data_IF_894555659400
#
_entry.id   IF_894555659400
#
_cell.length_a   1.000
_cell.length_b   1.000
_cell.length_c   1.000
_cell.angle_alpha   90.00
_cell.angle_beta   90.00
_cell.angle_gamma   90.00
#
_symmetry.space_group_name_H-M   'P 1'
#
loop_
_entity.id
_entity.type
_entity.pdbx_description
1 polymer ?
#
# COMPACT_ATOMS: atom_id res chain seq x y z
N UNK A 1 -7.95 -49.06 58.65
CA UNK A 1 -8.34 -47.34 58.14
C UNK A 1 -7.81 -47.13 56.64
N UNK A 2 -8.12 -46.13 56.20
CA UNK A 2 -7.00 -45.52 54.98
C UNK A 2 -6.11 -44.99 54.67
N UNK A 3 -4.83 -45.59 54.01
CA UNK A 3 -4.51 -44.58 53.82
C UNK A 3 -4.84 -43.71 52.08
N UNK A 4 -4.99 -42.46 52.30
CA UNK A 4 -5.10 -41.38 51.12
C UNK A 4 -3.84 -41.36 50.37
N UNK A 5 -3.60 -42.00 49.75
CA UNK A 5 -2.21 -41.76 48.29
C UNK A 5 -3.18 -40.58 47.46
N UNK A 6 -2.15 -39.19 47.25
CA UNK A 6 -1.97 -37.95 46.99
C UNK A 6 -1.67 -38.14 45.86
N UNK A 7 -2.48 -38.38 44.43
CA UNK A 7 -1.77 -38.92 42.75
C UNK A 7 -1.69 -37.19 42.60
N UNK A 8 -0.46 -37.08 42.37
CA UNK A 8 -0.32 -35.48 41.54
C UNK A 8 -0.03 -36.00 40.22
N UNK A 9 -1.19 -35.68 39.40
CA UNK A 9 -1.25 -35.84 37.81
C UNK A 9 -0.55 -34.32 37.59
N UNK A 10 0.31 -34.67 36.86
CA UNK A 10 1.16 -33.63 35.92
C UNK A 10 0.26 -33.55 34.63
N UNK A 11 -0.81 -32.96 34.54
CA UNK A 11 -1.00 -32.34 33.01
C UNK A 11 -0.01 -31.56 31.77
N UNK A 12 0.34 -32.27 31.26
CA UNK A 12 1.49 -32.19 30.35
C UNK A 12 0.50 -31.79 28.74
N UNK A 13 0.74 -29.90 29.32
CA UNK A 13 0.22 -29.06 28.41
C UNK A 13 0.61 -29.24 27.12
N UNK A 14 0.61 -29.94 25.99
CA UNK A 14 1.18 -29.95 24.61
C UNK A 14 0.57 -28.38 24.30
N UNK A 15 1.68 -27.79 24.27
CA UNK A 15 1.00 -26.59 23.28
C UNK A 15 1.07 -26.81 21.55
N UNK A 16 0.04 -27.25 21.38
CA UNK A 16 0.04 -27.04 19.99
C UNK A 16 0.76 -25.69 19.02
N UNK A 17 1.31 -25.45 18.87
CA UNK A 17 2.05 -24.44 17.90
C UNK A 17 0.95 -24.72 16.65
N UNK A 18 0.06 -24.05 16.38
CA UNK A 18 -0.82 -23.58 15.36
C UNK A 18 0.31 -22.79 14.38
N UNK A 19 1.92 -23.86 13.79
CA UNK A 19 2.25 -22.76 12.84
C UNK A 19 1.38 -23.08 11.73
N UNK A 20 0.71 -21.72 11.48
CA UNK A 20 0.29 -21.52 10.30
C UNK A 20 0.98 -22.11 8.97
N UNK A 21 0.21 -23.50 8.27
CA UNK A 21 1.24 -23.85 6.99
C UNK A 21 1.21 -23.06 6.17
N UNK A 22 2.10 -22.20 5.65
CA UNK A 22 2.57 -21.09 4.68
C UNK A 22 1.77 -21.72 3.30
N UNK A 23 1.23 -20.65 2.45
CA UNK A 23 0.64 -21.36 1.52
C UNK A 23 1.46 -20.99 0.33
N UNK A 24 2.83 -20.64 0.48
CA UNK A 24 3.76 -20.50 -0.11
C UNK A 24 4.47 -21.41 -1.01
N UNK A 25 5.04 -21.22 -2.29
CA UNK A 25 5.86 -22.38 -3.11
C UNK A 25 7.32 -22.14 -2.31
N UNK A 26 8.27 -22.97 -2.71
CA UNK A 26 9.62 -22.53 -2.78
C UNK A 26 10.63 -22.03 -3.67
N UNK A 27 9.71 -21.33 -4.50
CA UNK A 27 10.31 -20.23 -5.63
C UNK A 27 10.03 -19.15 -4.63
N UNK A 28 8.82 -19.17 -4.30
CA UNK A 28 8.23 -17.75 -3.54
C UNK A 28 9.15 -17.44 -2.24
N UNK A 29 9.12 -18.79 -1.14
CA UNK A 29 10.43 -18.73 -0.27
C UNK A 29 11.53 -18.31 -0.44
N UNK A 30 11.91 -19.04 -1.49
CA UNK A 30 13.51 -18.37 -2.09
C UNK A 30 13.59 -17.02 -2.17
N UNK A 31 12.67 -16.33 -3.09
CA UNK A 31 12.48 -14.79 -3.47
C UNK A 31 12.86 -13.84 -2.13
N UNK A 32 11.73 -14.65 -0.77
CA UNK A 32 11.55 -13.87 0.36
C UNK A 32 12.76 -14.07 1.31
N UNK A 33 13.73 -15.28 1.14
CA UNK A 33 14.63 -14.91 1.62
C UNK A 33 16.17 -14.39 1.17
N UNK A 34 15.67 -13.93 -0.03
CA UNK A 34 16.93 -13.50 -1.18
C UNK A 34 16.85 -12.06 -0.35
N UNK A 35 15.37 -11.47 -0.52
CA UNK A 35 15.38 -10.04 -0.14
C UNK A 35 14.77 -9.86 1.64
N UNK A 36 15.51 -11.02 2.48
CA UNK A 36 14.97 -10.88 3.94
C UNK A 36 13.50 -10.24 4.52
N UNK A 37 12.69 -10.75 3.65
CA UNK A 37 11.17 -10.74 3.79
C UNK A 37 11.09 -11.28 4.83
N UNK A 38 9.33 -11.16 5.59
CA UNK A 38 8.85 -11.64 6.02
C UNK A 38 7.89 -13.01 5.72
N UNK A 39 8.36 -14.57 5.90
CA UNK A 39 6.98 -15.51 5.31
C UNK A 39 5.59 -15.00 5.62
N UNK A 40 5.70 -14.26 6.92
CA UNK A 40 3.82 -14.19 7.34
C UNK A 40 3.52 -13.39 6.82
N UNK A 41 3.69 -12.33 6.27
CA UNK A 41 3.31 -10.96 4.96
C UNK A 41 3.32 -11.20 3.80
N UNK A 42 3.84 -12.34 3.10
CA UNK A 42 3.44 -13.08 1.73
C UNK A 42 2.45 -13.77 1.66
N UNK A 43 2.51 -14.88 3.16
CA UNK A 43 1.38 -15.63 2.65
C UNK A 43 0.28 -14.87 3.44
N UNK A 44 -0.32 -13.68 4.06
CA UNK A 44 -1.31 -12.74 4.05
C UNK A 44 -1.58 -12.19 3.26
N UNK A 45 -0.73 -11.82 1.98
CA UNK A 45 -1.09 -11.52 0.71
C UNK A 45 -1.33 -12.12 -0.18
N UNK A 46 -0.70 -13.48 0.06
CA UNK A 46 -1.29 -14.43 -1.46
C UNK A 46 -3.02 -15.08 -1.10
N UNK A 47 -2.96 -14.94 0.43
CA UNK A 47 -4.33 -15.45 0.70
C UNK A 47 -5.19 -14.84 0.60
N UNK A 48 -5.03 -13.61 0.46
CA UNK A 48 -5.81 -12.60 0.27
C UNK A 48 -6.08 -12.16 -1.77
N UNK A 49 -4.70 -12.18 -2.09
CA UNK A 49 -4.96 -12.27 -3.79
C UNK A 49 -4.97 -13.96 -4.59
N UNK A 50 -4.68 -14.49 -3.07
CA UNK A 50 -4.86 -16.32 -4.36
C UNK A 50 -3.94 -16.21 -5.62
N UNK A 51 -3.09 -15.48 -5.86
CA UNK A 51 -2.07 -15.50 -7.03
C UNK A 51 -0.40 -15.46 -6.22
N UNK A 52 0.57 -15.92 -7.15
CA UNK A 52 1.72 -16.20 -7.14
C UNK A 52 2.21 -14.80 -6.51
N UNK A 53 3.28 -14.86 -6.07
CA UNK A 53 4.03 -13.71 -5.20
C UNK A 53 5.51 -13.49 -5.83
N UNK A 54 5.44 -12.45 -6.12
CA UNK A 54 6.43 -11.95 -7.25
C UNK A 54 7.53 -10.99 -6.29
N UNK A 55 8.85 -10.62 -6.88
CA UNK A 55 9.66 -9.48 -6.25
C UNK A 55 9.40 -8.06 -7.45
N UNK A 56 9.21 -7.25 -6.90
CA UNK A 56 8.69 -6.02 -7.17
C UNK A 56 10.27 -5.84 -8.23
N UNK A 57 10.11 -5.02 -9.51
CA UNK A 57 10.91 -4.48 -10.52
C UNK A 57 11.35 -3.20 -9.87
N UNK A 58 12.78 -2.95 -10.17
CA UNK A 58 13.22 -1.54 -9.78
C UNK A 58 12.90 -0.87 -10.69
N UNK A 59 12.74 0.85 -10.33
CA UNK A 59 12.56 1.66 -11.19
C UNK A 59 13.35 2.55 -11.33
N UNK A 60 13.46 2.85 -12.86
CA UNK A 60 14.62 3.55 -13.06
C UNK A 60 14.96 5.22 -12.35
N UNK A 61 15.89 5.68 -12.03
CA UNK A 61 15.69 7.00 -11.33
C UNK A 61 15.64 8.13 -12.30
N UNK A 62 15.88 8.00 -13.41
CA UNK A 62 15.64 9.23 -13.94
C UNK A 62 14.60 9.10 -15.13
N UNK A 63 14.00 7.90 -15.84
CA UNK A 63 13.07 8.17 -16.36
C UNK A 63 11.71 7.29 -15.98
N UNK A 64 11.98 6.75 -14.77
CA UNK A 64 10.83 6.59 -13.84
C UNK A 64 10.11 5.24 -14.13
N UNK A 65 10.92 4.60 -15.52
CA UNK A 65 10.46 3.63 -16.00
C UNK A 65 11.08 2.21 -15.38
N UNK A 66 9.51 0.90 -15.66
CA UNK A 66 10.00 -0.03 -14.66
C UNK A 66 11.51 -0.81 -15.61
N UNK A 67 12.39 -1.11 -14.85
CA UNK A 67 13.54 -2.05 -15.15
C UNK A 67 12.80 -3.34 -15.11
N UNK A 68 13.08 -4.05 -16.62
CA UNK A 68 12.95 -5.69 -15.97
C UNK A 68 13.65 -6.41 -16.14
N UNK A 69 14.93 -6.15 -15.85
CA UNK A 69 15.85 -7.05 -15.17
C UNK A 69 16.70 -6.56 -13.92
N UNK A 70 15.93 -5.58 -12.63
CA UNK A 70 16.23 -5.35 -11.77
C UNK A 70 15.57 -5.24 -10.96
N UNK A 71 15.89 -5.75 -9.89
CA UNK A 71 14.92 -5.57 -9.26
C UNK A 71 14.67 -4.75 -7.15
N UNK A 72 13.66 -4.64 -7.11
CA UNK A 72 13.69 -4.16 -5.75
C UNK A 72 13.46 -4.55 -4.29
N UNK A 73 13.56 -4.15 -3.12
CA UNK A 73 13.36 -5.32 -2.12
C UNK A 73 11.96 -4.69 -1.36
N UNK A 74 10.72 -5.78 -2.49
CA UNK A 74 9.45 -5.88 -1.95
C UNK A 74 9.08 -6.82 -2.99
N UNK A 75 7.45 -6.52 -2.91
CA UNK A 75 7.01 -7.93 -3.08
C UNK A 75 5.67 -7.05 -3.98
N UNK A 76 4.89 -8.33 -5.05
CA UNK A 76 3.70 -7.66 -5.57
C UNK A 76 2.91 -9.43 -5.58
N UNK A 77 2.10 -9.50 -6.12
CA UNK A 77 0.81 -9.92 -6.58
C UNK A 77 -0.37 -9.44 -7.04
N UNK A 78 -0.30 -10.41 -8.17
CA UNK A 78 -1.92 -10.15 -9.49
C UNK A 78 -3.36 -9.78 -8.41
N UNK A 79 -3.95 -8.70 -8.72
CA UNK A 79 -5.13 -8.32 -8.03
C UNK A 79 -6.13 -8.10 -8.75
N UNK A 80 -7.57 -8.15 -8.58
CA UNK A 80 -8.48 -7.40 -9.43
C UNK A 80 -9.05 -5.90 -9.22
N UNK A 81 -9.72 -5.49 -10.06
CA UNK A 81 -10.03 -3.82 -9.83
C UNK A 81 -11.20 -4.15 -8.96
N UNK A 82 -11.98 -4.23 -8.36
CA UNK A 82 -12.63 -5.20 -7.59
C UNK A 82 -12.20 -4.90 -6.19
N UNK A 83 -10.99 -5.66 -5.88
CA UNK A 83 -10.28 -5.94 -4.69
C UNK A 83 -8.69 -5.20 -4.42
N UNK A 84 -8.56 -4.96 -5.20
CA UNK A 84 -7.23 -4.34 -4.98
C UNK A 84 -7.00 -3.56 -4.08
N UNK A 85 -7.71 -2.63 -3.89
CA UNK A 85 -7.81 -1.17 -2.93
C UNK A 85 -8.52 -2.22 -1.97
N UNK A 86 -9.50 -3.28 -1.82
CA UNK A 86 -10.13 -3.27 -0.31
C UNK A 86 -8.60 -4.20 0.55
N UNK A 87 -8.15 -5.16 -0.56
CA UNK A 87 -6.73 -5.53 0.06
C UNK A 87 -6.06 -4.91 0.73
N UNK A 88 -5.69 -3.87 0.21
CA UNK A 88 -4.60 -2.59 0.75
C UNK A 88 -5.25 -2.03 2.50
N UNK A 89 -6.73 -1.24 2.58
CA UNK A 89 -7.21 -1.40 2.87
C UNK A 89 -7.19 -2.04 4.45
N UNK A 90 -7.69 -3.27 3.90
CA UNK A 90 -7.50 -4.99 5.19
C UNK A 90 -5.98 -4.66 5.72
N UNK A 91 -5.52 -4.82 4.89
CA UNK A 91 -4.08 -5.45 5.60
C UNK A 91 -3.07 -4.32 6.15
N UNK A 92 -3.59 -3.48 5.59
CA UNK A 92 -2.36 -1.71 6.02
C UNK A 92 -2.03 -1.84 7.35
N UNK A 93 -3.40 -1.60 8.12
CA UNK A 93 -2.88 -1.61 9.91
C UNK A 93 -1.76 -2.79 10.17
N UNK A 94 -2.28 -3.65 10.22
CA UNK A 94 -1.24 -4.68 10.32
C UNK A 94 0.06 -4.84 9.91
N UNK A 95 0.10 -4.52 8.82
CA UNK A 95 1.45 -4.87 8.10
C UNK A 95 2.39 -3.23 8.35
N UNK A 96 1.72 -2.42 8.67
CA UNK A 96 2.45 -0.69 9.41
C UNK A 96 3.20 -1.12 10.54
N UNK A 97 2.38 -1.61 11.76
CA UNK A 97 2.92 -2.62 12.81
C UNK A 97 4.24 -3.68 13.05
N UNK A 98 4.12 -4.19 11.66
CA UNK A 98 5.34 -4.78 11.56
C UNK A 98 6.37 -4.32 10.38
N UNK A 99 6.30 -3.20 10.17
CA UNK A 99 7.27 -2.22 9.38
C UNK A 99 7.34 -2.82 7.88
N UNK A 100 6.02 -2.95 7.49
CA UNK A 100 5.78 -3.11 5.94
C UNK A 100 4.78 -2.20 5.73
N UNK A 101 4.55 -1.31 4.40
CA UNK A 101 3.80 -0.54 3.81
C UNK A 101 3.02 -1.51 2.66
N UNK A 102 1.60 -1.47 2.40
CA UNK A 102 1.01 -1.88 1.18
C UNK A 102 0.57 -1.01 0.47
N UNK A 103 0.27 -1.19 -0.51
CA UNK A 103 -0.46 -0.15 -1.86
C UNK A 103 -0.90 -1.23 -2.89
N UNK A 104 -2.00 -0.48 -4.07
CA UNK A 104 -2.37 -1.07 -5.03
C UNK A 104 -1.22 -0.04 -6.18
N UNK A 105 -1.36 -0.25 -7.40
CA UNK A 105 -1.09 0.04 -8.53
C UNK A 105 -2.13 -0.70 -9.82
N UNK A 106 -1.63 0.04 -10.84
CA UNK A 106 -3.02 -0.33 -11.78
C UNK A 106 -2.33 0.02 -13.33
N UNK A 107 -1.71 -0.86 -14.25
CA UNK A 107 -1.40 -0.64 -15.53
C UNK A 107 -1.77 -1.56 -16.51
N UNK A 108 -1.24 -1.59 -17.77
CA UNK A 108 -1.83 -2.47 -18.74
C UNK A 108 -2.33 -3.84 -18.85
N UNK A 109 -0.99 -3.95 -18.11
CA UNK A 109 -0.57 -5.91 -17.32
C UNK A 109 -2.40 -6.10 -16.30
N UNK A 110 -3.54 -4.93 -15.61
CA UNK A 110 -4.17 -4.85 -14.71
C UNK A 110 -3.85 -4.54 -13.28
N UNK A 111 -4.31 -5.23 -12.51
CA UNK A 111 -4.55 -4.34 -11.01
C UNK A 111 -3.00 -5.38 -10.08
N UNK A 112 -2.44 -4.88 -9.10
CA UNK A 112 -1.02 -5.03 -8.58
C UNK A 112 -1.87 -4.88 -7.16
N UNK A 113 -1.16 -5.95 -6.15
CA UNK A 113 -0.92 -5.27 -4.80
C UNK A 113 0.37 -5.37 -4.29
N UNK A 114 1.05 -4.34 -3.86
CA UNK A 114 2.46 -4.72 -3.60
C UNK A 114 2.97 -4.38 -2.38
N UNK A 115 3.67 -4.77 -1.80
CA UNK A 115 4.06 -4.60 -0.25
C UNK A 115 6.41 -4.25 -0.34
N UNK A 116 6.08 -2.96 0.78
CA UNK A 116 7.97 -2.90 0.36
C UNK A 116 7.53 -2.27 2.08
N UNK A 117 9.08 -2.71 2.56
CA UNK A 117 9.67 -2.47 3.98
C UNK A 117 9.60 -0.86 4.21
N UNK A 118 9.34 -0.79 4.94
CA UNK A 118 8.71 0.90 5.96
C UNK A 118 7.64 0.66 6.54
N UNK A 119 8.05 2.46 7.14
CA UNK A 119 6.98 2.98 8.19
C UNK A 119 5.83 4.15 7.78
N UNK A 120 7.16 5.02 6.72
CA UNK A 120 5.91 6.52 6.28
C UNK A 120 5.75 6.05 4.69
N UNK A 121 4.65 6.24 4.67
CA UNK A 121 3.47 6.11 3.25
C UNK A 121 4.73 7.08 2.14
N UNK A 122 5.31 8.26 2.56
CA UNK A 122 5.99 9.03 1.29
C UNK A 122 6.86 7.75 0.69
N UNK A 123 7.75 6.62 1.27
CA UNK A 123 8.54 5.39 0.61
C UNK A 123 8.02 4.60 0.13
N UNK A 124 6.86 4.62 -0.36
CA UNK A 124 5.84 4.05 -1.31
C UNK A 124 6.33 5.04 -2.69
N UNK A 125 6.03 6.39 -3.08
CA UNK A 125 6.09 7.95 -3.67
C UNK A 125 7.86 7.31 -3.79
N UNK A 126 8.33 7.34 -3.12
CA UNK A 126 9.82 7.62 -3.54
C UNK A 126 10.52 6.30 -4.56
N UNK A 127 9.85 4.97 -4.03
CA UNK A 127 9.90 3.88 -4.79
C UNK A 127 9.46 4.00 -6.26
N UNK A 128 8.20 4.69 -5.79
CA UNK A 128 7.18 4.22 -7.59
C UNK A 128 7.76 5.40 -8.17
N UNK A 129 8.13 6.87 -8.27
CA UNK A 129 8.76 7.46 -8.89
C UNK A 129 7.53 8.33 -9.61
N UNK A 130 6.18 8.43 -8.90
CA UNK A 130 5.32 8.87 -8.89
C UNK A 130 5.75 10.01 -9.37
N UNK A 131 5.00 11.11 -10.41
CA UNK A 131 4.97 12.36 -11.08
C UNK A 131 4.08 12.81 -12.21
N UNK A 132 4.07 14.09 -11.98
CA UNK A 132 2.77 14.56 -13.07
C UNK A 132 3.52 15.67 -13.96
N UNK A 133 4.65 14.72 -14.81
CA UNK A 133 5.58 15.54 -15.90
C UNK A 133 5.11 16.42 -17.29
N UNK A 134 3.56 16.24 -17.50
CA UNK A 134 2.33 17.19 -17.94
C UNK A 134 2.09 18.48 -17.17
N UNK A 135 2.38 18.51 -15.97
CA UNK A 135 2.30 19.77 -15.67
C UNK A 135 3.15 20.49 -14.91
N UNK A 136 4.68 19.97 -15.04
CA UNK A 136 6.29 20.40 -14.84
C UNK A 136 6.14 19.91 -13.07
N UNK A 137 5.54 18.58 -12.94
CA UNK A 137 5.85 18.27 -11.19
C UNK A 137 6.71 17.01 -11.73
N UNK A 138 7.93 17.30 -11.06
CA UNK A 138 8.38 15.86 -10.62
C UNK A 138 8.16 15.07 -9.47
N UNK A 139 8.90 14.34 -9.14
CA UNK A 139 8.53 13.29 -7.67
C UNK A 139 8.98 14.17 -6.60
N UNK A 140 10.16 14.65 -6.42
CA UNK A 140 10.41 15.37 -5.19
C UNK A 140 9.19 16.15 -5.25
N UNK A 141 8.84 17.13 -6.35
CA UNK A 141 7.26 18.11 -5.95
C UNK A 141 5.87 17.20 -5.12
N UNK A 142 6.14 15.85 -5.70
CA UNK A 142 4.13 14.84 -5.25
C UNK A 142 5.01 14.74 -3.78
N UNK A 143 6.21 14.32 -3.46
CA UNK A 143 7.00 14.02 -2.20
C UNK A 143 6.51 15.02 -1.14
N UNK A 144 6.77 16.39 -1.72
CA UNK A 144 6.79 17.60 -0.76
C UNK A 144 5.14 18.27 -0.76
N UNK A 145 4.36 17.86 -1.57
CA UNK A 145 3.37 17.97 -1.37
C UNK A 145 2.66 17.17 -0.61
N UNK A 146 2.66 15.86 -0.66
CA UNK A 146 2.56 15.00 0.41
C UNK A 146 2.66 15.07 1.95
N UNK A 147 4.11 15.47 2.13
CA UNK A 147 4.25 15.88 3.30
C UNK A 147 3.71 16.91 3.78
N UNK A 148 3.32 17.93 3.16
CA UNK A 148 2.63 19.42 3.71
C UNK A 148 1.67 18.82 3.99
N UNK A 149 0.81 17.64 3.46
CA UNK A 149 -0.90 17.35 3.91
C UNK A 149 -0.75 15.84 5.22
N UNK A 150 0.60 15.29 4.95
CA UNK A 150 0.80 14.68 5.73
C UNK A 150 1.07 15.10 7.43
N UNK A 151 1.74 16.48 7.44
CA UNK A 151 2.05 17.07 8.32
C UNK A 151 0.45 18.05 9.39
N UNK A 152 -0.49 17.99 7.90
CA UNK A 152 -1.26 19.31 8.51
C UNK A 152 -2.48 17.71 8.70
N UNK A 153 -2.97 17.11 7.93
CA UNK A 153 -4.44 15.98 8.13
C UNK A 153 -4.24 15.02 8.24
N UNK A 154 -2.43 14.31 8.54
CA UNK A 154 -2.07 13.34 8.37
C UNK A 154 -2.54 12.29 6.82
N UNK A 155 -1.86 11.41 6.17
CA UNK A 155 -2.21 10.41 5.07
C UNK A 155 -1.55 9.14 5.10
N UNK A 156 -2.31 8.37 4.41
CA UNK A 156 -2.23 6.86 3.85
C UNK A 156 -2.41 7.05 2.58
N UNK A 157 -1.00 6.31 2.07
CA UNK A 157 -1.20 6.17 0.36
C UNK A 157 -1.58 4.57 0.25
N UNK A 158 -2.63 4.79 -0.75
CA UNK A 158 -3.58 3.76 -0.68
C UNK A 158 -3.14 3.05 -2.10
N UNK A 159 -2.87 3.78 -3.30
CA UNK A 159 -2.33 3.29 -4.54
C UNK A 159 -1.78 4.22 -5.29
N UNK A 160 -0.83 3.95 -6.19
CA UNK A 160 0.34 4.69 -6.97
C UNK A 160 0.34 3.76 -8.27
N UNK A 161 1.00 4.87 -9.52
CA UNK A 161 1.51 4.56 -10.50
C UNK A 161 2.15 5.68 -10.59
N UNK A 162 3.15 5.49 -12.01
CA UNK A 162 3.48 6.51 -12.54
C UNK A 162 3.39 8.07 -12.65
N UNK A 163 1.65 8.19 -13.30
CA UNK A 163 1.13 9.17 -13.41
C UNK A 163 -0.34 9.65 -12.21
N UNK A 164 -0.30 8.67 -11.29
CA UNK A 164 -1.72 9.27 -10.38
C UNK A 164 -0.64 8.50 -8.73
N UNK A 165 -1.47 9.29 -7.70
CA UNK A 165 -1.65 9.20 -6.87
C UNK A 165 -2.84 9.12 -5.64
N UNK A 166 -3.33 7.65 -5.36
CA UNK A 166 -4.88 7.43 -4.05
C UNK A 166 -4.13 7.55 -2.56
N UNK A 167 -4.87 8.72 -2.30
CA UNK A 167 -4.50 8.87 -0.66
C UNK A 167 -5.55 8.94 0.39
N UNK A 168 -5.68 8.15 1.63
CA UNK A 168 -6.54 8.75 2.46
C UNK A 168 -6.04 9.53 3.34
N UNK A 169 -6.66 10.46 3.85
CA UNK A 169 -6.61 11.42 5.25
C UNK A 169 -6.79 10.92 6.56
N UNK A 170 -5.98 10.79 7.78
CA UNK A 170 -6.53 10.87 8.67
C UNK A 170 -7.73 11.51 9.24
N UNK A 171 -7.60 13.32 9.06
CA UNK A 171 -8.56 13.95 9.70
C UNK A 171 -8.34 14.76 8.21
N UNK A 172 -9.83 15.31 7.94
CA UNK A 172 -10.38 16.13 6.77
C UNK A 172 -9.97 17.52 6.99
N UNK A 173 -9.29 18.46 6.16
CA UNK A 173 -9.70 19.88 5.91
C UNK A 173 -10.90 20.49 6.54
N UNK A 174 -10.77 21.12 7.40
CA UNK A 174 -12.05 22.03 8.54
C UNK A 174 -12.24 22.83 6.95
N UNK A 175 -11.50 23.79 6.46
CA UNK A 175 -12.25 24.41 4.69
C UNK A 175 -11.71 23.90 3.87
N UNK A 176 -13.35 23.02 3.42
CA UNK A 176 -13.23 22.04 2.27
C UNK A 176 -12.85 23.19 1.02
N UNK A 177 -13.55 23.93 0.89
CA UNK A 177 -13.91 24.97 -0.11
C UNK A 177 -12.19 25.82 -0.50
N UNK A 178 -11.45 25.98 0.30
CA UNK A 178 -10.17 26.19 -0.41
C UNK A 178 -9.31 24.78 -0.27
N UNK A 179 -9.33 23.82 0.10
CA UNK A 179 -8.99 22.61 -0.04
C UNK A 179 -8.84 21.92 -0.97
N UNK A 180 -10.07 22.23 -1.40
CA UNK A 180 -10.44 22.10 -3.28
C UNK A 180 -9.99 22.59 -3.83
N UNK A 181 -9.65 24.00 -3.97
CA UNK A 181 -9.12 24.86 -5.11
C UNK A 181 -7.75 24.33 -4.87
N UNK A 182 -7.18 24.24 -3.55
CA UNK A 182 -5.46 24.05 -3.91
C UNK A 182 -5.05 22.57 -4.51
N UNK A 183 -6.51 21.49 -4.17
CA UNK A 183 -5.95 19.97 -4.97
C UNK A 183 -6.25 20.54 -6.16
N UNK A 184 -7.30 21.31 -7.22
CA UNK A 184 -7.38 21.54 -8.50
C UNK A 184 -6.18 22.47 -9.07
N UNK A 185 -5.49 23.35 -8.36
CA UNK A 185 -4.36 24.40 -8.59
C UNK A 185 -2.97 23.01 -8.98
N UNK A 186 -2.78 21.72 -7.81
CA UNK A 186 -2.06 20.80 -8.11
C UNK A 186 -2.00 19.83 -8.56
N UNK A 187 -3.14 19.54 -9.09
CA UNK A 187 -3.69 18.27 -10.03
C UNK A 187 -5.20 19.04 -10.99
N UNK A 188 -5.25 19.69 -11.40
CA UNK A 188 -6.49 20.05 -12.28
C UNK A 188 -7.30 18.74 -12.96
N UNK A 189 -6.33 17.89 -13.67
CA UNK A 189 -7.32 16.25 -14.09
C UNK A 189 -8.11 15.91 -13.07
N UNK A 190 -7.61 16.16 -11.61
CA UNK A 190 -8.70 15.42 -10.65
C UNK A 190 -9.95 16.27 -10.52
N UNK A 191 -10.58 17.41 -11.17
CA UNK A 191 -11.21 17.72 -11.51
C UNK A 191 -11.93 17.84 -12.91
N UNK A 192 -10.78 18.11 -14.47
CA UNK A 192 -11.00 18.21 -15.66
C UNK A 192 -11.33 16.91 -16.48
N UNK A 193 -10.88 16.23 -15.80
CA UNK A 193 -10.56 14.68 -16.63
C UNK A 193 -11.37 13.81 -15.36
N UNK A 194 -11.54 14.12 -14.09
CA UNK A 194 -12.39 13.15 -13.36
C UNK A 194 -13.43 14.29 -12.44
N UNK A 195 -13.59 14.48 -11.47
CA UNK A 195 -15.22 14.46 -11.58
C UNK A 195 -15.98 15.84 -11.49
N UNK A 196 -15.36 16.50 -12.36
CA UNK A 196 -15.70 17.41 -13.62
C UNK A 196 -16.19 18.89 -12.95
N UNK A 197 -16.01 18.97 -12.08
CA UNK A 197 -16.17 20.47 -11.14
C UNK A 197 -15.75 19.93 -9.52
N UNK A 198 -15.01 21.50 -9.11
CA UNK A 198 -14.47 21.53 -8.05
C UNK A 198 -15.79 21.51 -6.49
N UNK A 199 -16.94 21.40 -7.24
CA UNK A 199 -18.18 20.91 -5.63
C UNK A 199 -18.16 19.33 -5.75
N UNK A 200 -18.39 18.97 -7.23
CA UNK A 200 -18.06 17.22 -6.70
C UNK A 200 -16.80 16.63 -6.12
N UNK A 201 -15.60 17.31 -6.25
CA UNK A 201 -14.33 17.43 -5.98
C UNK A 201 -14.23 17.23 -4.55
N UNK A 202 -15.04 18.62 -3.89
CA UNK A 202 -15.20 18.37 -1.84
C UNK A 202 -16.25 16.95 -1.76
N UNK A 203 -17.24 17.09 -2.44
CA UNK A 203 -18.67 16.27 -2.14
C UNK A 203 -16.84 14.67 -1.99
N UNK A 204 -16.62 14.06 -3.43
CA UNK A 204 -15.48 12.75 -3.33
C UNK A 204 -14.67 13.36 -2.12
N UNK A 205 -14.16 14.03 -1.82
CA UNK A 205 -13.02 14.45 -0.53
C UNK A 205 -14.05 14.13 0.69
N UNK A 206 -15.59 14.54 1.09
CA UNK A 206 -15.86 14.05 1.71
C UNK A 206 -16.61 12.81 1.99
N UNK A 207 -16.96 12.36 1.16
CA UNK A 207 -17.43 10.62 0.99
C UNK A 207 -16.00 9.49 1.19
N UNK A 208 -15.26 9.63 0.00
CA UNK A 208 -14.28 9.10 0.33
C UNK A 208 -13.41 8.83 1.38
N UNK A 209 -13.01 10.27 1.92
CA UNK A 209 -11.97 10.78 3.04
C UNK A 209 -10.57 10.34 2.52
N UNK A 210 -10.60 11.19 1.43
CA UNK A 210 -9.22 10.72 0.47
C UNK A 210 -9.44 11.33 -0.52
N UNK A 211 -8.23 11.61 -1.82
CA UNK A 211 -8.41 12.48 -3.16
C UNK A 211 -7.29 10.79 -3.71
N UNK A 212 -7.61 11.20 -5.10
CA UNK A 212 -7.40 10.46 -6.32
C UNK A 212 -6.63 11.63 -6.91
N UNK A 213 -5.02 11.47 -7.59
CA UNK A 213 -4.48 12.58 -7.81
C UNK A 213 -4.00 12.17 -9.60
N UNK A 214 -4.40 12.39 -10.25
CA UNK A 214 -3.86 11.91 -11.91
C UNK A 214 -3.87 13.09 -12.54
N UNK A 215 -2.26 13.08 -13.66
CA UNK A 215 -1.75 13.48 -13.96
C UNK A 215 -1.72 13.24 -15.64
N UNK A 216 -2.03 13.64 -16.52
CA UNK A 216 -2.12 12.98 -17.70
C UNK A 216 -1.75 13.59 -19.12
#
# INVERSE_FOLDING_TARGET
MKFKSLLFTIALFSVLSCSKQSNLTDSETAILTKIKFDNDVASELKTETKNVILQLPAIDKKTSEVLTNETFEGIYSQATKDNAESIVRNLKPGLKKKGYLIFYSENEKGYFVAIIKGTDDLDILKYRKSNGINYGLENDDIIKKMEEWQTKYGISVIGCELDYVHIDFDKLPENMDEFAKEVYKFCPDSVDQGVGNIESLKEYIQQEKGIFLWWD
#
